data_IF_987022317841
#
_entry.id   IF_987022317841
#
_cell.length_a   1.000
_cell.length_b   1.000
_cell.length_c   1.000
_cell.angle_alpha   90.00
_cell.angle_beta   90.00
_cell.angle_gamma   90.00
#
_symmetry.space_group_name_H-M   'P 1'
#
loop_
_entity.id
_entity.type
_entity.pdbx_description
1 polymer ?
#
# COMPACT_ATOMS: atom_id res chain seq x y z
N UNK A 1 26.51 33.85 40.91
CA UNK A 1 27.02 33.21 40.00
C UNK A 1 26.01 32.35 38.66
N UNK A 2 26.26 32.54 37.83
CA UNK A 2 26.78 33.55 36.77
C UNK A 2 28.17 32.82 35.47
N UNK A 3 27.02 32.08 34.65
CA UNK A 3 27.67 32.25 33.13
C UNK A 3 26.60 31.43 32.04
N UNK A 4 25.90 31.80 31.39
CA UNK A 4 25.62 32.62 29.93
C UNK A 4 26.26 31.89 29.19
N UNK A 5 25.70 31.89 27.88
CA UNK A 5 25.48 32.01 26.17
C UNK A 5 26.51 30.62 25.77
N UNK A 6 25.74 30.42 24.44
CA UNK A 6 25.57 31.07 23.24
C UNK A 6 24.53 30.08 22.43
N UNK A 7 23.56 30.48 21.73
CA UNK A 7 22.96 29.99 20.26
C UNK A 7 23.60 30.77 18.94
N UNK A 8 23.79 29.87 18.05
CA UNK A 8 23.90 30.57 16.93
C UNK A 8 23.86 29.50 15.53
N UNK A 9 23.11 29.36 14.62
CA UNK A 9 22.51 29.12 13.36
C UNK A 9 23.38 29.08 12.70
N UNK A 10 23.03 28.39 11.29
CA UNK A 10 23.42 28.50 9.78
C UNK A 10 23.90 26.96 9.37
N UNK A 11 23.19 26.47 8.35
CA UNK A 11 22.53 26.64 7.08
C UNK A 11 23.13 25.22 6.28
N UNK A 12 22.23 24.96 5.18
CA UNK A 12 22.49 23.92 4.50
C UNK A 12 23.28 23.37 3.61
N UNK A 13 24.04 22.47 2.82
CA UNK A 13 23.32 21.66 2.31
C UNK A 13 23.78 20.38 1.53
N UNK A 14 23.07 19.03 1.57
CA UNK A 14 23.45 18.01 1.18
C UNK A 14 24.02 18.03 -0.34
N UNK A 15 25.22 17.15 -0.35
CA UNK A 15 24.90 16.11 -1.52
C UNK A 15 26.04 15.00 -1.66
N UNK A 16 25.09 13.32 -1.61
CA UNK A 16 25.84 11.87 -1.77
C UNK A 16 26.51 11.80 -2.89
N UNK A 17 27.57 11.11 -2.61
CA UNK A 17 27.16 9.49 -3.65
C UNK A 17 28.84 8.65 -3.06
N UNK A 18 28.26 7.17 -2.91
CA UNK A 18 29.21 6.14 -2.67
C UNK A 18 30.36 6.11 -3.56
N UNK A 19 31.68 5.32 -3.28
CA UNK A 19 31.54 3.48 -3.52
C UNK A 19 33.01 3.34 -3.37
N UNK A 20 33.19 2.29 -2.53
CA UNK A 20 33.75 1.03 -2.42
C UNK A 20 35.11 1.00 -2.42
N UNK A 21 35.84 1.02 -1.16
CA UNK A 21 37.01 -0.20 -1.59
C UNK A 21 36.78 -1.50 -1.46
N UNK A 22 37.08 -2.61 -2.02
CA UNK A 22 38.34 -2.75 -2.68
C UNK A 22 38.89 -4.16 -2.38
N UNK A 23 38.69 -5.17 -3.36
CA UNK A 23 39.56 -6.76 -3.68
C UNK A 23 39.70 -6.80 -4.94
N UNK A 24 40.91 -6.83 -5.61
CA UNK A 24 41.45 -7.71 -6.54
C UNK A 24 41.95 -8.86 -6.32
N UNK A 25 41.96 -9.42 -7.94
CA UNK A 25 42.65 -10.84 -7.75
C UNK A 25 42.86 -11.30 -9.08
N UNK A 26 44.21 -11.13 -9.60
CA UNK A 26 44.83 -11.95 -10.60
C UNK A 26 44.56 -11.34 -12.00
N UNK A 27 45.11 -11.72 -13.16
CA UNK A 27 46.86 -11.64 -13.17
C UNK A 27 47.16 -10.68 -14.80
N UNK A 28 48.73 -10.43 -14.46
CA UNK A 28 49.32 -10.70 -16.10
C UNK A 28 48.93 -9.48 -16.95
N UNK A 29 50.39 -7.98 -17.58
CA UNK A 29 51.88 -8.41 -17.73
C UNK A 29 51.11 -7.07 -19.02
N UNK A 30 51.82 -6.33 -19.75
CA UNK A 30 53.37 -6.33 -19.44
C UNK A 30 54.12 -4.73 -20.33
N UNK A 31 54.71 -4.12 -19.23
CA UNK A 31 55.90 -3.32 -19.80
C UNK A 31 55.81 -1.87 -20.55
N UNK A 32 55.93 -1.19 -19.54
CA UNK A 32 56.63 -0.08 -19.50
C UNK A 32 57.84 0.64 -20.87
N UNK A 33 58.33 2.04 -20.77
CA UNK A 33 58.22 2.92 -20.35
C UNK A 33 58.54 4.36 -20.97
N UNK A 34 58.24 5.76 -20.44
CA UNK A 34 58.65 6.84 -20.37
C UNK A 34 58.14 7.86 -21.01
N UNK A 35 58.59 9.20 -19.93
CA UNK A 35 58.67 10.65 -19.34
C UNK A 35 57.98 11.23 -20.62
N UNK A 36 57.83 12.81 -20.25
CA UNK A 36 57.83 13.65 -19.10
C UNK A 36 57.02 15.16 -19.79
N UNK A 37 56.68 16.15 -19.00
CA UNK A 37 56.19 17.68 -18.92
C UNK A 37 55.60 18.02 -19.86
N UNK A 38 55.07 19.07 -20.36
CA UNK A 38 54.52 20.39 -19.53
C UNK A 38 54.05 20.90 -20.31
N UNK A 39 53.31 21.96 -19.69
CA UNK A 39 52.37 23.61 -20.27
C UNK A 39 52.58 23.60 -21.48
N UNK A 40 51.08 24.44 -21.34
CA UNK A 40 50.91 25.82 -22.48
C UNK A 40 50.26 25.69 -23.83
N UNK A 41 48.53 25.51 -23.78
CA UNK A 41 48.26 27.44 -24.58
C UNK A 41 49.18 27.45 -25.59
N UNK A 42 48.24 27.52 -27.00
CA UNK A 42 48.72 28.34 -28.42
C UNK A 42 47.39 28.60 -29.08
N UNK A 43 46.99 29.97 -29.87
CA UNK A 43 45.66 29.71 -30.16
C UNK A 43 45.94 29.81 -32.20
N UNK A 44 45.10 29.52 -32.42
CA UNK A 44 44.76 29.88 -34.07
C UNK A 44 45.75 29.57 -35.10
N UNK A 45 45.48 29.50 -36.31
CA UNK A 45 45.56 30.45 -37.30
C UNK A 45 44.35 30.48 -38.60
N UNK A 46 44.14 31.46 -39.19
CA UNK A 46 43.19 32.21 -40.61
C UNK A 46 44.00 31.41 -41.71
N UNK A 47 43.20 31.73 -42.57
CA UNK A 47 43.65 31.06 -44.05
C UNK A 47 43.00 31.86 -45.02
N UNK A 48 43.86 32.57 -46.40
CA UNK A 48 44.48 33.75 -46.75
C UNK A 48 43.40 34.07 -47.78
N UNK A 49 43.68 35.71 -48.44
CA UNK A 49 43.04 36.10 -49.51
C UNK A 49 44.34 35.54 -50.87
N UNK A 50 43.48 36.12 -52.04
CA UNK A 50 44.37 36.93 -53.07
C UNK A 50 43.32 36.10 -54.08
N UNK A 51 43.70 37.17 -55.58
CA UNK A 51 43.59 38.61 -56.04
C UNK A 51 43.50 38.69 -57.17
N UNK A 52 42.93 39.86 -57.51
CA UNK A 52 42.12 40.33 -58.85
C UNK A 52 42.90 40.04 -60.26
N UNK A 53 41.77 40.23 -61.46
CA UNK A 53 41.94 40.89 -63.25
C UNK A 53 41.31 40.48 -63.94
N UNK A 54 40.90 41.53 -65.27
CA UNK A 54 40.44 42.99 -64.97
C UNK A 54 39.29 42.74 -66.26
N UNK A 55 39.19 44.36 -66.20
CA UNK A 55 38.06 45.26 -66.82
C UNK A 55 37.18 44.89 -68.68
N UNK A 56 35.77 45.06 -68.36
CA UNK A 56 35.58 46.06 -69.42
C UNK A 56 34.25 46.28 -69.62
N UNK A 57 33.33 47.43 -69.69
CA UNK A 57 32.04 47.92 -70.59
C UNK A 57 30.92 48.26 -70.11
N UNK A 58 30.48 49.24 -70.10
CA UNK A 58 29.13 49.99 -70.32
C UNK A 58 27.58 49.80 -69.48
N UNK A 59 27.31 51.27 -69.36
CA UNK A 59 25.80 51.20 -68.77
C UNK A 59 24.80 51.23 -69.64
N UNK A 60 23.59 51.13 -69.14
CA UNK A 60 22.77 52.17 -68.79
C UNK A 60 21.62 51.83 -66.98
N UNK A 61 21.68 53.45 -67.28
CA UNK A 61 20.64 53.77 -65.83
C UNK A 61 19.40 53.25 -65.98
N UNK A 62 19.20 53.25 -64.95
CA UNK A 62 17.54 53.09 -65.08
C UNK A 62 16.63 53.02 -63.25
N UNK A 63 16.09 53.90 -63.35
CA UNK A 63 15.16 54.87 -62.47
C UNK A 63 14.93 53.78 -60.97
N UNK A 64 15.27 54.88 -59.51
CA UNK A 64 14.70 54.34 -58.39
C UNK A 64 13.03 53.91 -58.40
N UNK A 65 12.83 52.68 -58.19
CA UNK A 65 11.13 52.37 -57.53
C UNK A 65 11.34 52.39 -56.13
N UNK A 66 10.04 53.33 -55.32
CA UNK A 66 9.62 53.52 -54.38
C UNK A 66 9.80 52.58 -53.13
N UNK A 67 10.96 52.33 -52.30
CA UNK A 67 11.30 51.94 -50.63
C UNK A 67 9.79 51.72 -50.19
N UNK A 68 8.79 50.57 -50.58
CA UNK A 68 7.93 50.05 -49.39
C UNK A 68 8.59 49.59 -47.85
N UNK A 69 8.37 50.57 -47.28
CA UNK A 69 8.67 50.16 -45.78
C UNK A 69 7.96 48.45 -45.04
N UNK A 70 7.86 47.45 -45.21
CA UNK A 70 7.98 46.34 -44.77
C UNK A 70 7.17 46.08 -43.69
N UNK A 71 5.53 45.81 -44.46
CA UNK A 71 4.77 45.69 -42.82
C UNK A 71 5.54 44.75 -41.59
N UNK A 72 5.29 45.63 -40.30
CA UNK A 72 6.28 43.87 -39.60
C UNK A 72 5.80 42.66 -39.69
N UNK A 73 6.81 41.76 -40.36
CA UNK A 73 6.16 40.46 -39.94
C UNK A 73 6.61 39.90 -38.77
N UNK A 74 5.23 39.29 -38.00
CA UNK A 74 5.36 39.00 -36.73
C UNK A 74 6.49 37.69 -36.86
N UNK A 75 7.46 37.87 -36.18
CA UNK A 75 8.37 36.41 -35.80
C UNK A 75 7.40 35.59 -35.32
N UNK A 76 7.70 34.26 -35.51
CA UNK A 76 6.74 33.15 -35.78
C UNK A 76 6.97 32.82 -33.98
N UNK A 77 5.84 32.31 -33.03
CA UNK A 77 6.14 32.05 -31.43
C UNK A 77 7.30 30.86 -31.44
N UNK A 78 8.37 30.90 -30.60
CA UNK A 78 9.08 29.66 -30.47
C UNK A 78 8.10 28.84 -30.21
N UNK A 79 9.01 27.44 -30.00
CA UNK A 79 8.20 26.19 -29.52
C UNK A 79 8.04 26.43 -28.14
N UNK A 80 6.76 26.26 -27.57
CA UNK A 80 6.47 25.34 -26.55
C UNK A 80 7.06 24.04 -26.24
N UNK A 81 8.03 23.57 -24.90
CA UNK A 81 7.78 22.23 -25.44
C UNK A 81 6.62 21.42 -24.56
N UNK A 82 6.88 19.93 -24.65
CA UNK A 82 5.69 19.08 -23.85
C UNK A 82 5.67 19.73 -22.64
N UNK A 83 4.43 19.93 -21.89
CA UNK A 83 4.31 20.55 -20.66
C UNK A 83 4.60 18.98 -19.86
N UNK A 84 4.89 18.72 -18.87
CA UNK A 84 5.66 17.58 -17.78
C UNK A 84 4.79 17.98 -16.20
N UNK A 85 4.77 16.68 -15.71
CA UNK A 85 4.18 16.81 -14.13
C UNK A 85 5.70 17.01 -13.47
N UNK A 86 5.87 18.02 -12.98
CA UNK A 86 7.16 18.17 -11.72
C UNK A 86 6.84 17.43 -10.71
N UNK A 87 5.91 17.71 -10.12
CA UNK A 87 4.90 17.56 -8.34
C UNK A 87 3.52 17.27 -8.40
N UNK A 88 3.28 16.81 -7.65
CA UNK A 88 1.66 16.60 -6.66
C UNK A 88 1.77 16.42 -5.47
N UNK A 89 0.31 17.00 -4.95
CA UNK A 89 -0.02 16.44 -3.66
C UNK A 89 -1.36 15.75 -3.95
N UNK A 90 -2.10 15.94 -2.44
CA UNK A 90 -3.45 15.60 -2.89
C UNK A 90 -4.51 16.47 -3.61
N UNK A 91 -4.02 17.74 -3.68
CA UNK A 91 -5.04 19.01 -3.85
C UNK A 91 -4.30 20.14 -4.62
N UNK A 92 -2.96 19.30 -4.80
CA UNK A 92 -2.09 20.53 -6.11
C UNK A 92 -1.51 19.77 -7.20
N UNK A 93 -1.46 20.09 -7.76
CA UNK A 93 -0.67 19.82 -9.36
C UNK A 93 0.63 20.96 -9.94
N UNK A 94 1.72 20.53 -10.14
CA UNK A 94 2.18 21.39 -10.77
C UNK A 94 3.04 21.12 -11.95
N UNK A 95 2.69 21.70 -12.66
CA UNK A 95 3.10 21.75 -14.07
C UNK A 95 4.78 22.35 -14.79
N UNK A 96 5.59 21.81 -15.33
CA UNK A 96 6.54 22.33 -15.94
C UNK A 96 7.04 22.52 -17.69
N UNK A 97 8.09 23.25 -17.97
CA UNK A 97 7.64 23.53 -19.27
C UNK A 97 8.74 24.24 -19.80
N UNK A 98 9.54 24.25 -20.56
CA UNK A 98 10.36 25.20 -21.02
C UNK A 98 9.84 25.45 -22.30
N UNK A 99 10.53 26.60 -22.82
CA UNK A 99 10.26 27.77 -23.79
C UNK A 99 11.40 28.38 -24.10
N UNK A 100 12.48 28.56 -25.20
CA UNK A 100 12.69 29.38 -26.08
C UNK A 100 12.26 30.78 -26.57
N UNK A 101 10.76 30.80 -26.45
CA UNK A 101 10.13 31.60 -27.42
C UNK A 101 10.38 33.14 -26.48
N UNK A 102 10.36 33.94 -27.89
CA UNK A 102 10.19 35.54 -27.98
C UNK A 102 8.94 36.04 -27.68
N UNK A 103 8.22 35.46 -26.10
CA UNK A 103 7.10 36.07 -25.60
C UNK A 103 6.57 37.09 -24.18
N UNK A 104 5.60 37.07 -24.09
CA UNK A 104 5.68 37.87 -22.57
C UNK A 104 5.03 36.81 -21.22
N UNK A 105 4.82 35.79 -22.09
CA UNK A 105 4.61 34.61 -20.41
C UNK A 105 3.48 33.80 -21.57
N UNK A 106 3.01 32.84 -20.62
CA UNK A 106 2.16 32.61 -20.53
C UNK A 106 0.57 32.29 -20.01
N UNK A 107 -0.44 31.80 -20.49
CA UNK A 107 -1.61 31.68 -20.26
C UNK A 107 -1.90 29.97 -19.77
N UNK A 108 -2.13 29.76 -18.51
CA UNK A 108 -2.42 28.17 -18.23
C UNK A 108 -4.18 27.92 -18.10
N UNK A 109 -4.72 27.10 -19.00
CA UNK A 109 -5.65 26.57 -18.74
C UNK A 109 -6.04 25.33 -18.37
N UNK A 110 -7.05 25.09 -17.97
CA UNK A 110 -7.57 23.70 -17.57
C UNK A 110 -9.05 24.01 -18.21
N UNK A 111 -9.08 22.48 -18.98
CA UNK A 111 -10.79 21.63 -18.90
C UNK A 111 -10.61 20.12 -18.06
N UNK A 112 -11.62 19.63 -18.25
CA UNK A 112 -12.02 18.09 -18.15
C UNK A 112 -13.35 17.91 -18.54
N UNK A 113 -14.16 16.46 -18.61
CA UNK A 113 -15.09 16.09 -19.47
C UNK A 113 -16.96 16.67 -18.74
N UNK A 114 -16.16 17.07 -17.41
CA UNK A 114 -17.28 17.90 -16.53
C UNK A 114 -17.28 19.12 -16.43
N UNK A 115 -16.68 19.98 -17.61
CA UNK A 115 -16.20 21.12 -17.71
C UNK A 115 -16.90 21.60 -19.09
N UNK A 116 -17.53 22.67 -19.44
CA UNK A 116 -18.25 22.92 -20.51
C UNK A 116 -16.89 23.55 -21.29
N UNK A 117 -16.46 24.39 -21.10
CA UNK A 117 -14.73 25.49 -21.77
C UNK A 117 -13.91 24.95 -20.81
N UNK A 118 -12.23 25.68 -21.67
CA UNK A 118 -11.32 25.49 -20.78
C UNK A 118 -11.56 26.84 -19.79
N UNK A 119 -10.89 26.59 -18.64
CA UNK A 119 -11.11 27.72 -17.51
C UNK A 119 -9.68 27.83 -16.90
N UNK A 120 -9.46 29.59 -17.68
CA UNK A 120 -8.22 30.20 -17.11
C UNK A 120 -7.71 29.97 -15.58
N UNK A 121 -6.36 29.37 -15.49
CA UNK A 121 -6.03 28.95 -14.17
C UNK A 121 -5.43 30.15 -13.67
N UNK A 122 -4.79 30.76 -14.55
CA UNK A 122 -3.35 32.09 -13.96
C UNK A 122 -2.45 32.28 -15.14
N UNK A 123 -1.79 32.43 -15.18
CA UNK A 123 -0.43 33.29 -16.16
C UNK A 123 0.92 33.09 -15.45
N UNK A 124 2.06 33.20 -15.81
CA UNK A 124 3.61 32.85 -16.23
C UNK A 124 4.28 33.73 -16.66
N UNK A 125 4.74 34.94 -16.13
CA UNK A 125 5.62 35.61 -16.92
C UNK A 125 6.85 34.67 -17.49
N UNK A 126 7.62 35.46 -18.75
CA UNK A 126 8.03 34.35 -19.74
C UNK A 126 9.60 34.66 -19.10
N UNK A 127 10.59 33.95 -18.70
CA UNK A 127 12.08 34.29 -18.75
C UNK A 127 12.87 32.90 -19.78
N UNK A 128 12.97 34.03 -21.05
CA UNK A 128 13.86 33.46 -21.82
C UNK A 128 14.89 32.38 -21.46
N UNK A 129 14.99 30.72 -22.12
CA UNK A 129 15.85 30.12 -22.14
C UNK A 129 15.48 29.38 -20.48
N UNK A 130 14.71 29.67 -19.91
CA UNK A 130 14.44 29.06 -18.15
C UNK A 130 13.12 28.14 -18.40
N UNK A 131 13.11 27.11 -17.71
CA UNK A 131 12.31 26.50 -17.21
C UNK A 131 11.16 26.92 -16.52
N UNK A 132 10.06 27.02 -16.51
CA UNK A 132 8.70 27.58 -16.36
C UNK A 132 7.83 26.55 -15.65
N UNK A 133 7.18 26.98 -14.36
CA UNK A 133 6.44 26.05 -13.08
C UNK A 133 5.35 26.89 -13.18
N UNK A 134 3.89 25.99 -13.13
CA UNK A 134 2.93 26.45 -13.14
C UNK A 134 2.23 25.44 -11.13
N UNK A 135 2.15 25.77 -10.20
CA UNK A 135 0.83 25.01 -9.20
C UNK A 135 -0.54 25.80 -9.34
N UNK A 136 -1.30 24.26 -9.86
CA UNK A 136 -2.68 24.09 -9.79
C UNK A 136 -3.50 24.09 -8.47
N UNK A 137 -3.46 24.95 -7.75
CA UNK A 137 -3.86 24.90 -6.24
C UNK A 137 -5.23 24.39 -5.92
N UNK A 138 -6.37 24.01 -7.28
CA UNK A 138 -7.43 23.84 -7.74
C UNK A 138 -7.84 22.16 -7.78
N UNK A 139 -6.40 21.43 -8.22
CA UNK A 139 -6.61 19.89 -8.69
C UNK A 139 -7.15 18.97 -7.72
N UNK A 140 -7.71 18.11 -8.63
CA UNK A 140 -8.70 16.66 -7.95
C UNK A 140 -7.89 15.63 -8.10
N UNK A 141 -7.48 14.89 -7.69
CA UNK A 141 -7.31 13.12 -8.04
C UNK A 141 -8.36 12.32 -8.34
N UNK A 142 -8.41 11.22 -9.87
CA UNK A 142 -8.80 10.71 -10.58
C UNK A 142 -9.63 11.79 -11.34
N UNK A 143 -9.32 12.58 -11.53
CA UNK A 143 -10.28 13.40 -12.79
C UNK A 143 -8.83 13.56 -13.93
N UNK A 144 -9.42 13.39 -15.66
CA UNK A 144 -8.51 13.89 -16.10
C UNK A 144 -8.61 14.77 -16.76
N UNK A 145 -7.90 15.79 -16.77
CA UNK A 145 -7.56 16.93 -16.94
C UNK A 145 -6.66 17.17 -17.88
N UNK A 146 -7.64 17.84 -19.08
CA UNK A 146 -6.84 18.36 -19.97
C UNK A 146 -6.44 19.85 -19.89
N UNK A 147 -4.81 19.99 -19.41
CA UNK A 147 -4.08 21.64 -19.72
C UNK A 147 -3.79 22.23 -21.16
N UNK A 148 -3.92 23.51 -21.22
CA UNK A 148 -3.44 23.87 -22.41
C UNK A 148 -2.85 25.39 -21.68
N UNK A 149 -1.38 25.22 -22.29
CA UNK A 149 -0.44 26.60 -21.82
C UNK A 149 -0.63 27.22 -23.55
N UNK A 150 -0.65 28.47 -23.48
CA UNK A 150 -0.67 29.28 -24.14
C UNK A 150 0.22 30.48 -24.25
N UNK A 151 1.49 30.22 -25.07
CA UNK A 151 2.54 31.77 -25.06
C UNK A 151 1.60 33.10 -25.56
N UNK A 152 1.84 34.26 -25.02
CA UNK A 152 0.98 35.29 -25.44
C UNK A 152 2.00 36.59 -25.46
N UNK A 153 1.82 37.46 -26.22
CA UNK A 153 2.09 38.53 -26.61
C UNK A 153 2.25 39.92 -26.00
N UNK A 154 2.26 41.22 -25.84
CA UNK A 154 1.76 42.63 -25.03
C UNK A 154 1.82 43.35 -26.67
N UNK A 155 1.02 43.83 -27.30
CA UNK A 155 1.19 44.84 -28.45
C UNK A 155 1.65 46.27 -27.57
N UNK A 156 1.89 47.21 -28.58
CA UNK A 156 2.34 48.69 -27.99
C UNK A 156 1.53 48.97 -26.71
N UNK A 157 -0.04 49.14 -26.94
CA UNK A 157 -0.88 49.73 -25.94
C UNK A 157 -0.67 48.47 -24.58
N UNK A 158 0.06 47.21 -24.17
CA UNK A 158 -0.30 46.26 -23.57
C UNK A 158 -1.20 45.47 -23.35
N UNK A 159 -1.70 45.09 -25.17
CA UNK A 159 -2.71 44.37 -25.07
C UNK A 159 -2.37 43.01 -25.44
N UNK A 160 -2.98 41.63 -24.75
CA UNK A 160 -2.61 40.44 -25.08
C UNK A 160 -2.92 39.95 -25.85
N UNK A 161 -2.07 39.50 -26.65
CA UNK A 161 -2.30 38.39 -27.97
C UNK A 161 -1.87 36.96 -27.47
N UNK A 162 -3.05 36.22 -27.48
CA UNK A 162 -2.36 34.71 -27.50
C UNK A 162 -2.13 33.73 -28.71
N UNK A 163 -1.14 32.88 -28.64
CA UNK A 163 -0.41 32.75 -30.01
C UNK A 163 -0.36 31.20 -29.83
N UNK A 164 0.95 30.52 -30.18
CA UNK A 164 1.34 28.86 -29.82
C UNK A 164 0.85 28.19 -28.38
N UNK A 165 0.35 27.20 -28.80
CA UNK A 165 -0.10 26.57 -27.47
C UNK A 165 0.28 24.62 -27.72
N UNK A 166 0.77 24.80 -26.43
CA UNK A 166 1.05 23.10 -26.23
C UNK A 166 -0.62 22.31 -25.35
N UNK A 167 -1.32 21.15 -25.41
CA UNK A 167 -1.73 20.84 -24.79
C UNK A 167 -1.73 19.55 -24.05
N UNK A 168 -1.95 18.81 -22.86
CA UNK A 168 -1.04 17.47 -22.15
C UNK A 168 -2.60 17.46 -21.46
N UNK A 169 -2.88 16.05 -21.78
CA UNK A 169 -3.89 15.32 -20.52
C UNK A 169 -3.16 14.61 -19.45
N UNK A 170 -3.48 14.72 -18.56
CA UNK A 170 -2.98 14.42 -16.81
C UNK A 170 -4.20 13.83 -16.26
N UNK A 171 -3.92 12.68 -15.69
CA UNK A 171 -4.63 11.76 -14.95
C UNK A 171 -3.85 11.10 -13.69
N UNK A 172 -3.86 11.81 -12.07
CA UNK A 172 -3.61 11.08 -11.01
C UNK A 172 -4.64 10.34 -10.84
N UNK A 173 -4.27 9.09 -10.10
CA UNK A 173 -5.22 7.99 -9.46
C UNK A 173 -5.51 8.25 -8.23
N UNK A 174 -6.60 7.97 -7.57
CA UNK A 174 -7.19 8.11 -6.21
C UNK A 174 -6.34 6.98 -5.42
N UNK A 175 -5.46 6.81 -4.55
CA UNK A 175 -5.29 5.94 -4.06
C UNK A 175 -6.13 5.00 -3.32
N UNK A 176 -5.64 3.77 -3.59
CA UNK A 176 -5.89 2.49 -3.11
C UNK A 176 -6.44 2.86 -1.59
N UNK A 177 -7.47 2.95 -0.93
CA UNK A 177 -8.23 2.67 0.68
C UNK A 177 -7.12 1.57 1.19
N UNK A 178 -6.99 1.58 2.33
CA UNK A 178 -6.16 0.72 3.38
C UNK A 178 -7.70 0.44 4.35
N UNK A 179 -8.19 -0.75 4.10
CA UNK A 179 -9.34 -1.36 4.97
C UNK A 179 -8.10 -1.99 6.26
N UNK A 180 -8.17 -1.09 7.22
CA UNK A 180 -7.22 -1.72 8.65
C UNK A 180 -8.04 -2.58 9.29
N UNK A 181 -9.54 -2.82 9.65
CA UNK A 181 -10.19 -3.48 10.69
C UNK A 181 -12.19 -3.42 10.40
N UNK A 182 -12.29 -5.18 10.58
CA UNK A 182 -13.84 -5.26 10.26
C UNK A 182 -13.88 -6.28 11.84
N UNK A 183 -14.51 -5.63 12.59
CA UNK A 183 -15.82 -5.91 13.64
C UNK A 183 -16.66 -5.82 13.98
N UNK A 184 -17.29 -7.26 14.81
CA UNK A 184 -18.85 -6.85 15.16
C UNK A 184 -19.33 -6.13 16.34
N UNK A 185 -19.91 -5.51 16.05
CA UNK A 185 -21.14 -4.83 17.51
C UNK A 185 -22.48 -5.55 17.43
N UNK A 186 -22.32 -6.48 18.13
CA UNK A 186 -23.74 -7.55 17.70
C UNK A 186 -24.55 -7.34 16.61
N UNK A 187 -25.76 -7.03 16.01
CA UNK A 187 -25.87 -6.95 14.86
C UNK A 187 -25.21 -6.10 13.99
N UNK A 188 -24.29 -5.23 13.97
CA UNK A 188 -23.32 -4.21 13.49
C UNK A 188 -21.80 -4.56 13.33
N UNK A 189 -21.69 -4.12 11.74
CA UNK A 189 -20.44 -4.13 11.77
C UNK A 189 -19.79 -2.67 12.11
N UNK A 190 -18.73 -2.61 12.98
CA UNK A 190 -17.47 -1.15 12.59
C UNK A 190 -16.36 -1.76 11.60
N UNK A 191 -16.07 -1.01 11.10
CA UNK A 191 -15.03 -0.78 9.81
C UNK A 191 -14.42 0.66 10.01
N UNK A 192 -13.15 0.07 10.25
CA UNK A 192 -11.91 1.35 10.13
C UNK A 192 -10.93 1.48 8.71
N UNK A 193 -10.30 2.87 8.48
CA UNK A 193 -9.63 2.48 7.34
C UNK A 193 -8.34 3.63 7.77
N UNK A 194 -7.50 3.65 6.73
CA UNK A 194 -6.46 4.59 7.10
C UNK A 194 -7.01 6.09 5.91
N UNK A 195 -6.53 6.95 6.16
CA UNK A 195 -7.02 8.29 5.87
C UNK A 195 -6.39 7.98 4.32
N UNK A 196 -7.76 8.65 3.20
CA UNK A 196 -6.91 9.31 2.18
C UNK A 196 -7.43 10.61 1.96
N UNK A 197 -5.84 11.07 1.35
CA UNK A 197 -5.84 12.60 1.65
C UNK A 197 -6.25 13.56 0.85
N UNK A 198 -7.26 14.22 0.48
CA UNK A 198 -7.97 15.06 -0.63
C UNK A 198 -9.12 14.56 -1.39
N UNK A 199 -9.64 13.29 -0.52
CA UNK A 199 -10.67 12.60 -1.17
C UNK A 199 -12.34 13.11 -0.46
N UNK A 200 -13.69 13.57 -1.12
CA UNK A 200 -14.78 14.04 -0.38
C UNK A 200 -15.23 12.99 0.15
N UNK A 201 -14.93 11.72 0.29
CA UNK A 201 -15.66 10.40 1.08
C UNK A 201 -15.26 9.44 1.13
N UNK A 202 -16.01 8.37 1.06
CA UNK A 202 -15.40 7.24 1.18
C UNK A 202 -17.29 6.20 0.80
N UNK A 203 -17.11 5.02 0.16
CA UNK A 203 -18.18 4.09 0.00
C UNK A 203 -17.40 3.47 0.97
N UNK A 204 -18.92 2.20 1.17
CA UNK A 204 -18.53 0.89 1.73
C UNK A 204 -19.26 0.31 1.17
N UNK A 205 -18.98 -0.82 0.94
CA UNK A 205 -19.52 -2.47 -0.06
C UNK A 205 -19.69 -3.90 0.93
N UNK A 206 -20.58 -4.14 1.03
CA UNK A 206 -20.64 -5.45 1.77
C UNK A 206 -21.27 -6.76 0.76
N UNK A 207 -20.70 -8.01 1.47
CA UNK A 207 -20.77 -9.08 0.64
C UNK A 207 -21.61 -9.85 1.80
N UNK A 208 -22.05 -10.76 1.49
CA UNK A 208 -23.06 -11.91 2.49
C UNK A 208 -22.69 -12.74 1.89
N UNK A 209 -21.93 -14.11 2.23
CA UNK A 209 -21.75 -15.72 1.92
C UNK A 209 -20.84 -15.49 0.21
N UNK A 210 -21.63 -16.51 -0.76
CA UNK A 210 -21.78 -16.17 -1.82
C UNK A 210 -21.93 -14.94 -2.93
N UNK A 211 -22.90 -14.28 -2.42
CA UNK A 211 -23.63 -12.77 -2.82
C UNK A 211 -22.64 -11.95 -3.56
N UNK A 212 -23.71 -11.10 -4.66
CA UNK A 212 -22.74 -9.84 -5.03
C UNK A 212 -22.46 -8.97 -4.02
N UNK A 213 -21.47 -8.18 -4.54
CA UNK A 213 -21.13 -6.54 -3.44
C UNK A 213 -22.17 -5.94 -3.50
N UNK A 214 -22.55 -4.93 -2.51
CA UNK A 214 -23.61 -4.02 -2.42
C UNK A 214 -23.22 -3.02 -1.76
N UNK A 215 -23.35 -1.46 -1.98
CA UNK A 215 -22.96 -0.47 -1.40
C UNK A 215 -24.01 -0.28 -0.35
N UNK A 216 -23.97 -0.86 1.22
CA UNK A 216 -24.22 -0.37 2.17
C UNK A 216 -24.01 0.69 2.96
N UNK A 217 -23.18 1.78 2.28
CA UNK A 217 -22.79 3.12 3.39
C UNK A 217 -22.25 3.75 2.25
N UNK A 218 -22.64 5.20 2.26
CA UNK A 218 -21.91 6.24 1.66
C UNK A 218 -21.05 7.25 2.70
N UNK A 219 -20.00 7.86 3.11
CA UNK A 219 -19.69 8.59 4.20
C UNK A 219 -19.38 9.70 3.63
N UNK A 220 -20.05 10.63 4.08
CA UNK A 220 -18.64 11.93 3.52
C UNK A 220 -18.21 12.45 4.34
N UNK A 221 -17.27 13.85 3.79
CA UNK A 221 -15.75 13.90 4.53
C UNK A 221 -14.55 12.74 4.09
N UNK A 222 -13.79 13.49 3.65
CA UNK A 222 -12.21 12.83 3.70
C UNK A 222 -11.67 12.48 4.68
N UNK A 223 -12.10 13.12 5.90
CA UNK A 223 -11.57 13.11 7.47
C UNK A 223 -11.83 11.52 7.90
N UNK A 224 -13.48 10.97 7.99
CA UNK A 224 -14.00 10.32 8.71
C UNK A 224 -13.47 8.64 8.25
N UNK A 225 -12.62 8.23 8.94
CA UNK A 225 -12.20 6.92 8.44
C UNK A 225 -12.94 5.41 9.04
N UNK A 226 -13.78 5.58 9.82
CA UNK A 226 -14.77 4.57 10.34
C UNK A 226 -16.08 4.62 9.97
N UNK A 227 -16.78 3.79 10.20
CA UNK A 227 -18.12 4.13 10.28
C UNK A 227 -18.61 2.76 10.70
N UNK A 228 -19.71 2.40 11.01
CA UNK A 228 -21.11 1.19 11.50
C UNK A 228 -21.77 1.12 10.69
N UNK A 229 -21.70 -0.11 10.10
CA UNK A 229 -22.99 -0.90 9.02
C UNK A 229 -24.15 -2.06 10.07
N UNK A 230 -25.49 -1.21 10.31
CA UNK A 230 -26.67 -2.04 10.97
C UNK A 230 -26.59 -3.18 10.34
N UNK A 231 -27.46 -3.93 10.63
CA UNK A 231 -28.25 -5.06 10.32
C UNK A 231 -27.22 -5.75 9.76
N UNK A 232 -26.16 -6.15 9.89
CA UNK A 232 -24.93 -7.30 9.32
C UNK A 232 -25.45 -8.61 9.80
N UNK A 233 -25.98 -9.65 9.04
CA UNK A 233 -26.02 -11.25 9.48
C UNK A 233 -25.08 -11.89 10.48
N UNK A 234 -25.81 -12.14 11.37
CA UNK A 234 -24.75 -13.17 12.03
C UNK A 234 -24.37 -14.71 12.00
N UNK A 235 -25.09 -15.12 10.91
CA UNK A 235 -24.73 -16.71 10.20
C UNK A 235 -24.10 -16.94 9.70
N UNK A 236 -24.07 -15.72 8.30
CA UNK A 236 -23.05 -16.08 7.16
C UNK A 236 -21.63 -15.20 7.46
N UNK A 237 -20.97 -15.93 6.79
CA UNK A 237 -18.99 -14.98 6.99
C UNK A 237 -19.42 -13.74 6.23
N UNK A 238 -19.65 -12.03 6.56
CA UNK A 238 -19.95 -11.18 6.36
C UNK A 238 -18.38 -10.49 5.30
N UNK A 239 -18.41 -10.09 4.19
CA UNK A 239 -16.90 -9.64 3.60
C UNK A 239 -17.24 -7.94 2.90
N UNK A 240 -16.08 -7.22 3.59
CA UNK A 240 -16.29 -5.92 3.44
C UNK A 240 -15.02 -5.15 2.45
N UNK A 241 -15.12 -3.99 1.58
CA UNK A 241 -14.11 -3.21 0.70
C UNK A 241 -15.15 -2.09 0.71
N UNK A 242 -13.65 -0.89 0.79
CA UNK A 242 -14.25 0.64 0.86
C UNK A 242 -13.78 1.08 -0.58
N UNK A 243 -14.07 2.59 -0.88
CA UNK A 243 -13.40 2.68 -2.30
C UNK A 243 -13.56 4.24 -1.84
N UNK A 244 -12.62 5.19 -2.01
CA UNK A 244 -12.80 6.65 -2.00
C UNK A 244 -13.40 7.69 -2.82
N UNK A 245 -14.05 8.56 -2.90
CA UNK A 245 -14.49 9.36 -3.87
C UNK A 245 -13.81 10.49 -4.21
N UNK A 246 -13.85 11.29 -5.08
CA UNK A 246 -14.13 13.07 -4.94
C UNK A 246 -14.57 13.61 -6.01
N UNK A 247 -15.65 14.14 -5.44
CA UNK A 247 -16.69 15.73 -5.88
C UNK A 247 -15.94 16.27 -6.67
N UNK A 248 -16.69 16.59 -7.89
CA UNK A 248 -16.13 17.49 -8.56
C UNK A 248 -17.41 18.02 -9.68
N UNK A 249 -17.56 19.15 -9.96
CA UNK A 249 -18.84 19.84 -10.07
C UNK A 249 -20.25 18.46 -10.24
N UNK A 250 -20.29 18.90 -8.78
CA UNK A 250 -21.27 17.93 -8.24
C UNK A 250 -21.21 16.43 -8.81
N UNK A 251 -20.19 15.55 -9.56
CA UNK A 251 -20.15 14.89 -10.00
C UNK A 251 -19.00 13.83 -9.02
N UNK A 252 -19.41 12.32 -9.17
CA UNK A 252 -18.53 12.11 -8.01
C UNK A 252 -17.69 11.01 -8.83
N UNK A 253 -16.29 11.18 -8.58
CA UNK A 253 -14.96 9.93 -9.23
C UNK A 253 -14.11 9.14 -8.13
N UNK A 254 -14.26 7.70 -8.42
CA UNK A 254 -14.19 6.78 -7.94
C UNK A 254 -12.55 6.12 -8.16
N UNK A 255 -12.13 6.10 -6.91
CA UNK A 255 -10.86 5.08 -6.54
C UNK A 255 -11.46 3.45 -6.83
N UNK A 256 -10.17 2.74 -6.96
CA UNK A 256 -10.06 1.36 -6.94
C UNK A 256 -10.74 1.03 -5.07
N UNK A 257 -11.40 -0.04 -5.04
CA UNK A 257 -11.47 -1.22 -4.04
C UNK A 257 -10.30 -1.12 -3.50
N UNK A 258 -10.51 -1.39 -1.95
CA UNK A 258 -9.58 -1.64 -1.04
C UNK A 258 -9.55 -2.85 -1.00
N UNK A 259 -8.28 -4.10 -0.47
CA UNK A 259 -8.79 -4.83 -0.15
C UNK A 259 -9.63 -5.32 0.86
N UNK A 260 -9.93 -6.80 0.57
CA UNK A 260 -11.60 -7.04 1.76
C UNK A 260 -10.97 -7.36 2.95
N UNK A 261 -11.86 -6.93 4.11
CA UNK A 261 -11.81 -7.62 5.42
C UNK A 261 -13.03 -8.61 5.29
N UNK A 262 -12.90 -9.49 6.18
CA UNK A 262 -13.69 -11.02 6.71
C UNK A 262 -14.07 -10.56 7.75
N UNK A 263 -15.69 -10.40 8.10
CA UNK A 263 -16.42 -10.33 9.22
C UNK A 263 -16.61 -11.98 9.51
N UNK A 264 -15.75 -12.56 10.24
CA UNK A 264 -16.93 -14.14 10.66
C UNK A 264 -18.21 -13.94 11.22
N UNK A 265 -18.70 -14.98 11.39
CA UNK A 265 -19.83 -14.94 11.80
C UNK A 265 -19.98 -14.46 13.52
N UNK A 266 -21.16 -14.39 14.19
CA UNK A 266 -21.06 -14.22 15.53
C UNK A 266 -20.84 -15.39 16.11
N UNK A 267 -20.84 -16.58 15.83
CA UNK A 267 -20.91 -17.92 16.67
C UNK A 267 -19.31 -18.53 16.30
N UNK A 268 -18.24 -18.00 15.54
CA UNK A 268 -16.74 -18.21 14.79
C UNK A 268 -16.35 -17.16 16.03
N UNK A 269 -16.61 -16.18 16.12
CA UNK A 269 -16.52 -14.80 16.94
C UNK A 269 -16.15 -15.33 18.71
N UNK A 270 -17.17 -15.69 19.10
CA UNK A 270 -17.59 -16.25 20.26
C UNK A 270 -16.78 -17.16 20.71
N UNK A 271 -16.53 -18.41 19.73
CA UNK A 271 -15.32 -19.41 19.87
C UNK A 271 -14.03 -19.22 19.98
N UNK A 272 -13.68 -18.15 18.98
CA UNK A 272 -12.36 -17.68 18.81
C UNK A 272 -11.78 -16.77 20.14
N UNK A 273 -13.19 -16.05 21.12
CA UNK A 273 -12.71 -15.29 22.53
C UNK A 273 -12.72 -16.53 23.14
N UNK A 274 -13.59 -17.36 23.47
CA UNK A 274 -13.50 -18.85 24.04
C UNK A 274 -11.60 -19.30 24.12
N UNK A 275 -11.44 -19.73 23.02
CA UNK A 275 -10.02 -19.86 22.54
C UNK A 275 -9.11 -18.69 23.61
N UNK A 276 -8.97 -17.83 23.17
CA UNK A 276 -8.62 -16.91 23.62
C UNK A 276 -8.34 -16.27 25.14
N UNK A 277 -9.30 -16.76 25.88
CA UNK A 277 -9.76 -17.42 27.42
C UNK A 277 -8.64 -18.40 27.75
N UNK A 278 -8.78 -19.36 27.14
CA UNK A 278 -7.95 -20.89 27.26
C UNK A 278 -6.73 -20.95 27.15
N UNK A 279 -5.95 -19.91 26.26
CA UNK A 279 -4.63 -19.78 25.98
C UNK A 279 -3.98 -19.30 26.87
N UNK A 280 -4.79 -17.94 28.03
CA UNK A 280 -4.13 -17.66 29.06
C UNK A 280 -4.34 -18.63 30.22
N UNK A 281 -5.33 -19.53 30.70
CA UNK A 281 -5.50 -20.13 31.24
C UNK A 281 -4.46 -21.42 31.33
N UNK A 282 -4.13 -22.22 29.93
CA UNK A 282 -3.80 -23.04 29.38
C UNK A 282 -2.57 -22.43 28.71
N UNK A 283 -1.30 -21.86 28.79
CA UNK A 283 -0.21 -20.89 28.24
C UNK A 283 0.30 -21.77 27.51
N UNK A 284 1.13 -21.67 27.02
CA UNK A 284 2.05 -21.92 25.47
C UNK A 284 2.95 -22.43 26.32
N UNK A 285 3.59 -23.84 26.77
CA UNK A 285 4.82 -24.24 27.07
C UNK A 285 4.98 -24.42 28.92
N UNK A 286 3.74 -24.53 29.13
CA UNK A 286 3.32 -25.20 30.29
C UNK A 286 3.25 -26.54 30.18
N UNK A 287 2.99 -27.21 31.12
CA UNK A 287 2.63 -28.62 31.13
C UNK A 287 1.14 -28.58 31.63
N UNK A 288 0.56 -29.68 30.85
CA UNK A 288 -0.59 -30.12 31.79
C UNK A 288 -0.81 -31.85 32.45
N UNK A 289 -0.11 -31.47 33.85
CA UNK A 289 0.31 -32.52 34.47
C UNK A 289 0.12 -31.74 35.70
N UNK A 290 0.28 -32.96 36.80
CA UNK A 290 0.53 -32.37 38.27
C UNK A 290 1.68 -32.57 39.21
N UNK A 291 2.87 -32.60 38.18
CA UNK A 291 4.06 -32.97 39.04
C UNK A 291 4.09 -31.89 40.43
N UNK A 292 4.52 -32.67 41.42
CA UNK A 292 4.39 -31.70 42.41
C UNK A 292 3.92 -31.21 43.12
N UNK A 293 2.21 -31.25 42.66
CA UNK A 293 1.31 -30.81 43.29
C UNK A 293 0.29 -32.10 44.60
N UNK A 294 0.22 -32.15 45.35
CA UNK A 294 -0.60 -32.85 46.13
C UNK A 294 -1.50 -32.55 45.85
N UNK A 295 -2.31 -31.91 45.73
CA UNK A 295 -3.67 -31.68 45.21
C UNK A 295 -3.56 -31.42 43.83
N UNK A 296 -4.62 -32.17 42.97
CA UNK A 296 -4.74 -31.36 41.65
C UNK A 296 -6.16 -31.93 41.41
N UNK A 297 -6.39 -31.41 39.89
CA UNK A 297 -7.53 -31.83 39.23
C UNK A 297 -6.95 -31.55 37.26
N UNK A 298 -7.93 -31.96 36.89
CA UNK A 298 -7.45 -31.67 34.70
C UNK A 298 -7.61 -30.47 34.98
N UNK A 299 -7.42 -29.18 35.41
CA UNK A 299 -7.10 -27.95 35.45
C UNK A 299 -5.73 -27.24 35.99
N UNK A 300 -5.41 -28.36 35.77
CA UNK A 300 -3.38 -27.79 37.09
C UNK A 300 -2.99 -28.26 35.59
N UNK A 301 -2.14 -27.04 35.43
CA UNK A 301 -0.73 -27.10 34.85
C UNK A 301 0.30 -26.62 35.95
N UNK A 302 1.62 -27.18 35.35
CA UNK A 302 2.66 -26.83 36.30
C UNK A 302 4.05 -26.37 35.19
N UNK A 303 5.09 -26.01 35.53
CA UNK A 303 6.29 -25.74 35.09
C UNK A 303 7.18 -27.13 34.86
N UNK A 304 7.25 -27.97 35.28
CA UNK A 304 7.66 -29.05 35.39
C UNK A 304 7.22 -30.49 34.36
N UNK A 305 8.03 -30.84 33.37
CA UNK A 305 8.13 -32.27 32.63
C UNK A 305 7.36 -32.75 33.43
N UNK A 306 6.41 -33.95 32.96
CA UNK A 306 5.70 -35.13 33.84
C UNK A 306 7.05 -36.05 33.97
N UNK A 307 7.11 -36.83 35.53
CA UNK A 307 8.08 -38.23 34.98
C UNK A 307 7.50 -39.33 34.37
N UNK A 308 8.05 -39.86 33.91
CA UNK A 308 7.98 -40.67 32.90
C UNK A 308 9.22 -42.05 33.27
N UNK A 309 9.17 -43.09 34.16
CA UNK A 309 9.82 -44.16 34.44
C UNK A 309 9.47 -45.11 33.43
N UNK A 310 9.19 -45.02 32.97
CA UNK A 310 8.68 -46.20 31.13
C UNK A 310 7.74 -44.93 30.36
N UNK A 311 8.36 -45.18 29.10
CA UNK A 311 7.07 -44.69 27.90
C UNK A 311 5.75 -44.62 28.15
N UNK A 312 5.17 -45.92 29.33
CA UNK A 312 3.61 -45.91 29.75
C UNK A 312 3.70 -45.23 30.73
N UNK A 313 4.79 -44.88 31.67
CA UNK A 313 3.89 -44.11 33.30
C UNK A 313 3.67 -43.02 32.77
N UNK A 314 2.37 -42.92 33.40
CA UNK A 314 1.50 -41.57 33.23
C UNK A 314 1.11 -41.22 34.63
N UNK A 315 1.88 -41.81 35.39
CA UNK A 315 1.13 -41.68 37.11
C UNK A 315 1.37 -40.10 37.34
N UNK A 316 2.06 -39.06 36.86
CA UNK A 316 1.80 -37.58 37.09
C UNK A 316 1.07 -37.12 35.98
N UNK A 317 0.84 -37.89 34.52
CA UNK A 317 -0.01 -36.93 33.97
C UNK A 317 -1.45 -36.79 33.81
N UNK A 318 -2.04 -35.33 33.61
CA UNK A 318 -3.75 -35.42 33.98
C UNK A 318 -4.08 -35.79 33.31
N UNK A 319 -5.31 -36.65 32.85
CA UNK A 319 -6.49 -36.51 32.54
C UNK A 319 -7.59 -36.06 32.39
N UNK A 320 -8.77 -36.54 31.63
CA UNK A 320 -10.01 -35.87 31.64
C UNK A 320 -11.09 -36.71 30.97
N UNK A 321 -12.07 -36.97 31.73
CA UNK A 321 -13.31 -38.13 31.66
C UNK A 321 -13.89 -37.32 30.59
N UNK A 322 -13.80 -37.63 29.44
CA UNK A 322 -14.29 -37.16 27.58
C UNK A 322 -15.41 -37.64 27.84
N UNK A 323 -16.52 -36.60 27.02
CA UNK A 323 -17.89 -36.58 26.71
C UNK A 323 -18.09 -37.83 26.17
N UNK A 324 -17.24 -38.53 25.36
CA UNK A 324 -17.43 -40.10 24.71
C UNK A 324 -17.09 -41.00 25.77
N UNK A 325 -17.51 -40.93 27.49
CA UNK A 325 -17.08 -41.81 28.20
C UNK A 325 -15.84 -42.37 28.70
N UNK A 326 -14.42 -41.92 27.61
CA UNK A 326 -13.57 -42.65 27.94
C UNK A 326 -12.80 -41.82 28.60
N UNK A 327 -11.82 -42.41 29.47
CA UNK A 327 -11.39 -41.96 30.54
C UNK A 327 -9.69 -41.25 29.61
N UNK A 328 -9.41 -39.96 29.17
CA UNK A 328 -8.35 -39.23 27.93
C UNK A 328 -7.32 -39.00 28.82
N UNK A 329 -6.37 -39.28 28.80
CA UNK A 329 -5.17 -39.24 29.06
C UNK A 329 -4.75 -37.90 27.43
N UNK A 330 -3.51 -36.55 28.17
CA UNK A 330 -2.72 -36.05 27.77
C UNK A 330 -3.39 -35.49 26.31
N UNK A 331 -3.06 -35.51 24.91
CA UNK A 331 -3.48 -35.13 23.66
C UNK A 331 -4.94 -35.15 23.57
N UNK A 332 -5.28 -36.23 24.12
CA UNK A 332 -6.47 -36.90 23.76
C UNK A 332 -7.89 -36.39 25.08
N UNK A 333 -7.09 -36.46 26.25
CA UNK A 333 -7.83 -35.71 27.63
C UNK A 333 -8.03 -34.63 27.51
N UNK A 334 -6.81 -33.81 26.67
CA UNK A 334 -6.41 -32.15 26.61
C UNK A 334 -7.33 -31.64 25.32
N UNK A 335 -7.47 -32.07 23.94
CA UNK A 335 -8.17 -31.47 22.90
C UNK A 335 -9.95 -31.90 23.95
N UNK A 336 -9.96 -32.62 24.20
CA UNK A 336 -11.48 -33.12 24.32
C UNK A 336 -12.11 -31.83 25.45
N UNK A 337 -11.39 -31.82 26.58
CA UNK A 337 -11.15 -30.69 27.65
C UNK A 337 -11.56 -29.58 26.83
N UNK A 338 -10.92 -29.20 26.10
CA UNK A 338 -10.66 -27.76 25.77
C UNK A 338 -12.12 -27.78 24.27
N UNK A 339 -12.53 -28.62 23.76
CA UNK A 339 -13.82 -28.75 22.85
C UNK A 339 -14.75 -28.40 24.29
N UNK A 340 -15.14 -29.54 25.12
CA UNK A 340 -15.84 -29.19 26.71
C UNK A 340 -15.95 -27.48 27.05
N UNK A 341 -14.70 -26.66 27.17
CA UNK A 341 -14.94 -25.32 27.64
C UNK A 341 -15.05 -24.72 27.02
N UNK A 342 -15.13 -24.81 25.10
CA UNK A 342 -15.66 -24.33 24.34
C UNK A 342 -17.60 -24.49 23.73
N UNK A 343 -17.80 -25.45 24.05
CA UNK A 343 -19.03 -26.04 23.19
C UNK A 343 -19.74 -26.54 24.59
N UNK A 344 -19.52 -26.61 25.94
CA UNK A 344 -20.33 -27.49 26.83
C UNK A 344 -20.20 -29.08 27.12
N UNK A 345 -20.33 -29.21 27.87
CA UNK A 345 -19.97 -30.76 28.11
C UNK A 345 -21.54 -31.84 27.46
N UNK A 346 -22.72 -31.21 27.87
CA UNK A 346 -23.82 -31.48 26.93
C UNK A 346 -23.97 -31.54 25.35
N UNK A 347 -23.19 -30.75 24.66
CA UNK A 347 -23.18 -30.48 22.99
C UNK A 347 -23.07 -31.52 22.32
N UNK A 348 -23.88 -32.18 21.24
CA UNK A 348 -23.85 -33.09 20.74
C UNK A 348 -22.32 -33.16 20.15
N UNK A 349 -22.03 -34.48 19.20
CA UNK A 349 -20.63 -35.12 18.77
C UNK A 349 -21.21 -35.69 17.43
N UNK A 350 -20.74 -35.16 16.78
CA UNK A 350 -20.68 -35.87 15.60
C UNK A 350 -19.63 -36.23 14.73
N UNK A 351 -18.86 -37.30 14.31
CA UNK A 351 -17.61 -37.82 13.43
C UNK A 351 -17.89 -37.68 12.06
N UNK A 352 -16.47 -37.33 11.70
CA UNK A 352 -16.69 -37.35 9.88
C UNK A 352 -15.10 -37.61 9.24
N UNK A 353 -14.71 -37.65 8.47
CA UNK A 353 -13.95 -37.91 7.69
C UNK A 353 -12.91 -36.69 6.66
N UNK A 354 -13.50 -35.64 6.49
CA UNK A 354 -13.39 -34.71 5.68
C UNK A 354 -13.00 -33.45 5.92
N UNK A 355 -11.51 -32.92 6.01
CA UNK A 355 -10.58 -32.07 6.29
C UNK A 355 -11.58 -30.30 5.01
N UNK A 356 -12.02 -31.22 4.56
CA UNK A 356 -12.90 -29.52 3.88
C UNK A 356 -13.72 -29.43 4.42
N UNK A 357 -14.97 -30.18 5.39
CA UNK A 357 -15.86 -29.57 6.03
C UNK A 357 -14.99 -29.13 7.58
N UNK A 358 -14.03 -29.34 8.10
CA UNK A 358 -13.67 -29.31 9.55
C UNK A 358 -13.59 -27.79 9.50
N UNK A 359 -13.83 -27.48 11.24
CA UNK A 359 -13.91 -25.75 11.29
C UNK A 359 -13.02 -26.03 13.05
N UNK A 360 -13.16 -24.39 13.14
CA UNK A 360 -12.53 -23.88 14.56
C UNK A 360 -13.29 -24.90 15.30
N UNK A 361 -12.49 -25.17 16.52
CA UNK A 361 -13.31 -26.08 17.23
C UNK A 361 -13.33 -27.71 17.30
N UNK A 362 -13.50 -27.82 16.52
CA UNK A 362 -13.64 -29.87 16.16
C UNK A 362 -12.14 -29.89 16.84
N UNK A 363 -12.43 -31.24 16.98
CA UNK A 363 -11.57 -32.40 17.49
C UNK A 363 -11.15 -33.39 16.46
N UNK A 364 -9.46 -33.42 16.16
CA UNK A 364 -8.83 -34.13 14.90
C UNK A 364 -8.07 -35.48 16.01
N UNK A 365 -8.39 -36.25 15.99
CA UNK A 365 -8.05 -37.96 16.16
C UNK A 365 -7.17 -38.20 14.33
N UNK A 366 -5.36 -38.57 14.72
CA UNK A 366 -5.06 -38.55 14.04
C UNK A 366 -3.64 -39.17 14.19
N UNK A 367 -2.95 -40.56 13.60
CA UNK A 367 -1.81 -41.26 13.63
C UNK A 367 -1.96 -41.36 15.41
N UNK A 368 -2.75 -41.57 16.14
CA UNK A 368 -2.38 -41.99 17.43
C UNK A 368 -2.49 -40.31 18.06
N UNK A 369 -2.62 -39.45 17.52
CA UNK A 369 -2.55 -38.30 18.26
C UNK A 369 -3.74 -37.54 18.34
N UNK A 370 -3.96 -36.02 19.60
CA UNK A 370 -5.12 -35.59 19.23
C UNK A 370 -5.38 -34.28 19.37
N UNK A 371 -5.63 -33.12 18.71
CA UNK A 371 -5.57 -31.83 18.72
C UNK A 371 -7.23 -31.18 18.73
N UNK A 372 -7.04 -30.06 18.81
CA UNK A 372 -8.38 -29.02 18.63
C UNK A 372 -7.76 -28.07 17.91
N UNK A 373 -8.65 -27.95 16.96
CA UNK A 373 -8.25 -26.88 15.61
C UNK A 373 -8.96 -25.24 16.09
N UNK A 374 -7.50 -24.73 15.93
CA UNK A 374 -7.99 -23.24 16.43
C UNK A 374 -7.87 -22.06 16.00
N UNK A 375 -7.63 -22.78 14.39
CA UNK A 375 -7.74 -21.85 12.91
C UNK A 375 -7.82 -22.78 11.64
N UNK A 376 -8.60 -22.60 10.76
CA UNK A 376 -8.49 -23.33 9.58
C UNK A 376 -8.26 -22.55 8.74
N UNK A 377 -7.15 -22.58 7.76
CA UNK A 377 -6.57 -22.43 6.42
C UNK A 377 -7.42 -23.50 5.05
N UNK A 378 -6.60 -23.00 4.16
CA UNK A 378 -6.73 -23.90 3.00
C UNK A 378 -6.42 -25.24 2.83
N UNK A 379 -5.09 -25.16 3.24
CA UNK A 379 -4.03 -26.38 3.21
C UNK A 379 -3.75 -26.95 4.45
N UNK A 380 -4.16 -26.12 5.60
CA UNK A 380 -3.72 -26.62 6.92
C UNK A 380 -4.40 -26.15 8.15
N UNK A 381 -4.06 -26.98 9.54
CA UNK A 381 -5.05 -26.06 10.19
C UNK A 381 -3.71 -24.83 11.21
N UNK A 382 -4.58 -24.58 12.26
CA UNK A 382 -3.50 -24.18 13.39
C UNK A 382 -3.81 -24.88 14.82
N UNK A 383 -2.78 -26.25 15.70
CA UNK A 383 -4.19 -26.65 16.66
C UNK A 383 -3.61 -26.24 17.99
N UNK A 384 -4.20 -26.34 18.70
CA UNK A 384 -3.57 -26.12 19.83
C UNK A 384 -3.75 -27.86 20.90
N UNK A 385 -2.78 -28.57 21.64
CA UNK A 385 -2.72 -29.06 21.73
C UNK A 385 -2.05 -29.80 23.16
N UNK A 386 -1.81 -30.97 23.43
CA UNK A 386 -0.97 -31.76 24.69
C UNK A 386 -0.09 -32.78 23.96
N UNK A 387 1.06 -32.70 24.39
CA UNK A 387 1.56 -34.39 24.46
C UNK A 387 2.44 -33.48 23.31
N UNK A 388 3.06 -32.73 23.10
CA UNK A 388 4.17 -32.63 21.71
C UNK A 388 5.50 -33.00 22.33
N UNK A 389 6.01 -33.87 21.56
CA UNK A 389 7.15 -34.65 21.53
C UNK A 389 7.05 -36.00 22.46
N UNK A 390 6.17 -35.92 23.32
CA UNK A 390 5.86 -37.15 24.38
C UNK A 390 6.16 -36.62 25.17
N UNK A 391 5.87 -34.93 25.58
CA UNK A 391 6.08 -34.59 27.10
C UNK A 391 4.40 -33.82 27.40
N UNK A 392 4.10 -33.83 28.07
CA UNK A 392 3.20 -33.24 28.40
C UNK A 392 2.36 -31.60 28.17
N UNK A 393 3.58 -31.10 27.25
CA UNK A 393 4.07 -29.21 27.24
C UNK A 393 2.84 -29.17 26.37
N UNK A 394 1.97 -28.19 26.68
CA UNK A 394 0.68 -27.47 26.28
C UNK A 394 1.41 -26.57 24.67
N UNK A 395 0.81 -27.18 23.93
CA UNK A 395 1.36 -26.20 22.22
C UNK A 395 0.27 -25.43 21.87
N UNK A 396 0.09 -23.71 21.69
CA UNK A 396 -0.65 -23.15 20.78
C UNK A 396 -0.31 -22.91 19.54
N UNK A 397 -0.35 -22.91 18.23
CA UNK A 397 0.00 -22.37 17.16
C UNK A 397 0.47 -23.19 16.37
N UNK A 398 1.06 -24.69 16.44
CA UNK A 398 1.59 -25.55 15.31
C UNK A 398 0.90 -25.89 14.44
N UNK A 399 0.75 -25.76 13.16
CA UNK A 399 0.46 -25.35 11.60
C UNK A 399 0.43 -27.28 11.46
N UNK A 400 -0.46 -28.08 10.92
CA UNK A 400 -0.60 -28.57 10.54
C UNK A 400 -1.48 -28.99 9.21
N UNK A 401 -0.75 -29.07 8.14
CA UNK A 401 -1.18 -29.44 6.65
C UNK A 401 -1.88 -30.77 6.63
N UNK A 402 -2.88 -30.47 5.85
CA UNK A 402 -3.35 -31.46 5.30
C UNK A 402 -3.00 -32.55 4.90
N UNK A 403 -1.90 -32.82 4.17
CA UNK A 403 -0.79 -34.14 3.86
C UNK A 403 -0.78 -34.86 5.39
N UNK A 404 -0.62 -34.05 6.38
CA UNK A 404 -0.35 -34.96 7.57
C UNK A 404 -1.49 -35.98 8.01
N UNK A 405 -2.80 -35.08 7.84
CA UNK A 405 -4.23 -35.22 8.27
C UNK A 405 -4.62 -36.57 7.87
N UNK A 406 -3.98 -38.00 7.44
CA UNK A 406 -4.32 -38.77 6.58
C UNK A 406 -5.02 -39.62 7.30
N UNK A 407 -5.99 -40.17 7.05
CA UNK A 407 -6.66 -41.18 7.56
C UNK A 407 -7.40 -40.86 9.11
N UNK A 408 -7.14 -39.19 8.87
CA UNK A 408 -7.66 -38.78 10.24
C UNK A 408 -9.32 -38.96 10.70
N UNK A 409 -9.79 -38.70 12.08
CA UNK A 409 -11.08 -38.62 12.32
C UNK A 409 -11.12 -37.42 12.81
N UNK A 410 -12.08 -36.76 12.78
CA UNK A 410 -12.69 -35.44 12.97
C UNK A 410 -14.31 -35.36 13.87
N UNK A 411 -14.06 -34.81 14.35
CA UNK A 411 -15.53 -34.25 15.64
C UNK A 411 -15.96 -33.04 15.81
N UNK A 412 -17.08 -33.03 15.65
CA UNK A 412 -17.60 -31.47 15.55
C UNK A 412 -18.80 -31.69 16.72
N UNK A 413 -18.96 -30.31 17.52
CA UNK A 413 -19.47 -30.47 18.25
C UNK A 413 -20.92 -29.23 17.70
N UNK A 414 -22.09 -29.57 17.98
CA UNK A 414 -23.06 -28.75 17.41
C UNK A 414 -24.34 -28.65 19.01
#
# INVERSE_FOLDING_TARGET
>A
MGKRKWNRAGILLLIFTLLLTGNAGNVAAAQAPFQAAGRQKLELPLFPEETEGPETSASPEASQEPQVTPEPTEEPYDDISLVQVKDYTSTTLTLSWFSDGNNDGFHIYRKCKYDKDYKKLGSVKNRPFETHMFQDKSFKRGINFTYKIAAYRLDSQGKEKEGASVKQSIKIEIPKVTLSSASRSGSSAVLKWKKTAGVSGYEVYQKNGSSAYKKVKTVKGGSVVSCKVPGVPTGPTVRFKVRAFVTYSGNSVYGSYSGEKVLYSAMKQRIAKKFRKLQKLYPDGRYWNHVGKAKYDSTTTTNKPCMHTTYDDISTCNHYNCPNGILGFQCYGFAWKMSDLIFGRNAKIKNFKSFAKSKMGDVIRYSGHSVIIVEKHKNYIVAGECNYGNTCIIKWGRKIYKSELTNATYSTRY
#
